data_IF_637398454075
#
_entry.id   IF_637398454075
#
_cell.length_a   1.000
_cell.length_b   1.000
_cell.length_c   1.000
_cell.angle_alpha   90.00
_cell.angle_beta   90.00
_cell.angle_gamma   90.00
#
_symmetry.space_group_name_H-M   'P 1'
#
loop_
_entity.id
_entity.type
_entity.pdbx_description
1 polymer ?
#
# COMPACT_ATOMS: atom_id res chain seq x y z
N UNK A 1 -29.09 7.41 13.81
CA UNK A 1 -28.01 7.72 12.53
C UNK A 1 -28.20 9.22 11.99
N UNK A 2 -27.12 10.25 13.05
CA UNK A 2 -27.41 11.62 12.43
C UNK A 2 -26.10 12.04 11.44
N UNK A 3 -26.71 12.31 10.22
CA UNK A 3 -25.52 12.52 8.93
C UNK A 3 -26.17 13.80 8.33
N UNK A 4 -24.87 14.41 8.38
CA UNK A 4 -25.38 16.21 7.96
C UNK A 4 -25.19 16.22 6.37
N UNK A 5 -26.42 17.39 6.51
CA UNK A 5 -27.65 17.60 5.23
C UNK A 5 -26.49 17.33 3.99
N UNK A 6 -24.99 18.29 3.64
CA UNK A 6 -24.19 17.67 2.95
C UNK A 6 -23.73 16.75 2.77
N UNK A 7 -23.56 15.72 3.44
CA UNK A 7 -22.91 14.41 2.87
C UNK A 7 -23.83 13.47 2.06
N UNK A 8 -25.53 14.06 2.60
CA UNK A 8 -26.52 13.55 1.97
C UNK A 8 -26.36 14.11 0.14
N UNK A 9 -26.34 15.29 0.07
CA UNK A 9 -26.72 15.82 -0.90
C UNK A 9 -25.61 15.37 -1.44
N UNK A 10 -24.07 15.47 -1.33
CA UNK A 10 -23.19 14.82 -2.03
C UNK A 10 -23.13 13.45 -2.52
N UNK A 11 -24.00 12.27 -1.84
CA UNK A 11 -24.54 10.89 -2.55
C UNK A 11 -25.79 11.42 -3.30
N UNK A 12 -26.74 12.18 -3.27
CA UNK A 12 -27.87 12.02 -4.10
C UNK A 12 -27.07 12.58 -5.82
N UNK A 13 -26.02 13.32 -5.62
CA UNK A 13 -25.22 14.45 -7.01
C UNK A 13 -24.25 12.90 -7.67
N UNK A 14 -23.46 12.45 -6.60
CA UNK A 14 -23.12 10.85 -7.30
C UNK A 14 -23.76 10.48 -7.86
N UNK A 15 -24.69 9.42 -7.04
CA UNK A 15 -25.97 8.30 -7.74
C UNK A 15 -26.32 9.19 -9.01
N UNK A 16 -26.91 10.59 -9.03
CA UNK A 16 -27.21 11.28 -10.44
C UNK A 16 -26.59 10.79 -11.44
N UNK A 17 -24.91 11.34 -11.29
CA UNK A 17 -23.77 11.25 -12.22
C UNK A 17 -23.60 9.53 -12.78
N UNK A 18 -23.59 8.60 -11.46
CA UNK A 18 -22.94 7.13 -11.89
C UNK A 18 -23.41 6.28 -11.77
N UNK A 19 -24.82 6.54 -10.90
CA UNK A 19 -25.62 5.20 -10.47
C UNK A 19 -24.92 4.32 -9.24
N UNK A 20 -23.69 4.98 -8.84
CA UNK A 20 -22.76 4.45 -8.06
C UNK A 20 -22.63 5.21 -6.59
N UNK A 21 -22.78 4.67 -6.07
CA UNK A 21 -22.62 4.82 -4.50
C UNK A 21 -20.90 4.43 -3.79
N UNK A 22 -20.55 3.37 -3.92
CA UNK A 22 -19.09 2.62 -3.46
C UNK A 22 -18.39 3.59 -3.13
N UNK A 23 -17.47 3.23 -1.90
CA UNK A 23 -16.39 3.73 -1.60
C UNK A 23 -15.94 4.07 -2.59
N UNK A 24 -15.31 4.87 -3.04
CA UNK A 24 -14.42 5.06 -3.79
C UNK A 24 -12.83 5.20 -3.14
N UNK A 25 -11.96 4.71 -4.30
CA UNK A 25 -10.48 4.77 -3.61
C UNK A 25 -9.83 6.13 -3.16
N UNK A 26 -9.09 5.75 -1.97
CA UNK A 26 -8.55 7.06 -0.82
C UNK A 26 -7.97 7.94 -2.26
N UNK A 27 -7.85 9.29 -2.15
CA UNK A 27 -7.45 10.00 -2.81
C UNK A 27 -6.46 10.75 -2.16
N UNK A 28 -5.30 10.02 -2.63
CA UNK A 28 -3.49 10.32 -2.14
C UNK A 28 -2.70 9.63 -2.88
N UNK A 29 -1.31 9.63 -2.44
CA UNK A 29 -0.31 9.26 -3.18
C UNK A 29 -0.29 8.01 -4.00
N UNK A 30 -0.39 7.20 -4.92
CA UNK A 30 -0.32 5.81 -4.97
C UNK A 30 0.99 5.14 -4.64
N UNK A 31 1.04 3.87 -3.86
CA UNK A 31 2.01 3.64 -3.07
C UNK A 31 2.98 3.55 -4.29
N UNK A 32 4.34 3.30 -3.77
CA UNK A 32 5.62 2.98 -4.82
C UNK A 32 5.25 1.92 -5.06
N UNK A 33 5.38 0.78 -3.91
CA UNK A 33 5.52 -0.66 -4.25
C UNK A 33 4.25 -1.47 -4.90
N UNK A 34 4.72 -2.79 -5.29
CA UNK A 34 3.08 -3.10 -6.16
C UNK A 34 3.03 -3.91 -5.18
N UNK A 35 1.52 -4.83 -4.99
CA UNK A 35 1.67 -5.62 -4.23
C UNK A 35 2.84 -7.08 -4.40
N UNK A 36 2.83 -7.39 -5.56
CA UNK A 36 3.81 -8.31 -5.59
C UNK A 36 5.70 -8.37 -5.21
N UNK A 37 5.73 -6.97 -5.31
CA UNK A 37 7.25 -6.53 -4.88
C UNK A 37 6.53 -6.06 -3.20
N UNK A 38 5.35 -5.81 -2.60
CA UNK A 38 5.56 -6.10 -0.96
C UNK A 38 5.25 -7.66 -0.28
N UNK A 39 5.00 -8.38 -1.34
CA UNK A 39 4.86 -9.80 -0.71
C UNK A 39 6.33 -10.59 -0.61
N UNK A 40 7.36 -9.94 -2.10
CA UNK A 40 8.66 -10.39 -1.96
C UNK A 40 9.56 -9.86 -0.63
N UNK A 41 9.42 -8.79 -0.30
CA UNK A 41 9.47 -8.12 0.84
C UNK A 41 9.15 -8.94 2.08
N UNK A 42 8.29 -8.85 2.19
CA UNK A 42 7.52 -10.12 3.56
C UNK A 42 8.06 -11.83 3.28
N UNK A 43 8.12 -12.15 1.93
CA UNK A 43 8.90 -13.45 1.99
C UNK A 43 10.27 -13.55 2.11
N UNK A 44 11.04 -12.54 1.88
CA UNK A 44 12.92 -12.72 1.96
C UNK A 44 12.80 -12.22 3.56
N UNK A 45 11.83 -11.68 4.56
CA UNK A 45 11.85 -11.28 5.78
C UNK A 45 11.37 -13.12 6.47
N UNK A 46 11.00 -13.72 6.04
CA UNK A 46 9.90 -14.50 6.77
C UNK A 46 10.87 -16.18 5.85
N UNK A 47 11.75 -16.10 5.19
CA UNK A 47 12.75 -16.84 4.83
C UNK A 47 14.11 -16.80 5.82
N UNK A 48 14.30 -16.00 5.60
CA UNK A 48 15.76 -15.37 6.92
C UNK A 48 15.32 -14.89 8.24
N UNK A 49 14.05 -15.12 8.83
CA UNK A 49 14.16 -14.38 10.10
C UNK A 49 14.57 -14.61 10.85
N UNK A 50 15.37 -16.27 11.16
CA UNK A 50 16.13 -16.79 11.86
C UNK A 50 17.94 -16.26 11.56
N UNK A 51 17.97 -15.36 11.04
CA UNK A 51 19.49 -14.74 10.64
C UNK A 51 19.18 -13.66 11.04
N UNK A 52 18.52 -12.84 11.58
CA UNK A 52 18.47 -11.59 11.53
C UNK A 52 18.91 -10.43 10.62
N UNK A 53 18.63 -10.82 9.76
CA UNK A 53 18.32 -9.98 8.18
C UNK A 53 17.72 -8.20 8.82
N UNK A 54 19.19 -7.64 7.69
CA UNK A 54 18.77 -5.94 8.07
C UNK A 54 17.89 -5.32 6.50
N UNK A 55 17.34 -4.27 6.47
CA UNK A 55 16.83 -3.60 5.63
C UNK A 55 17.56 -3.30 4.46
N UNK A 56 19.27 -3.71 4.74
CA UNK A 56 20.43 -3.39 3.58
C UNK A 56 19.88 -4.80 2.98
N UNK A 57 20.26 -6.11 3.72
CA UNK A 57 20.33 -6.85 2.88
C UNK A 57 19.23 -7.46 1.54
N UNK A 58 17.79 -6.76 2.75
CA UNK A 58 16.57 -7.05 1.62
C UNK A 58 17.08 -6.22 0.54
N UNK A 59 17.07 -4.54 0.79
CA UNK A 59 17.48 -4.43 -0.74
C UNK A 59 18.41 -4.21 -1.37
N UNK A 60 19.60 -5.03 -1.22
CA UNK A 60 20.82 -5.94 -1.83
C UNK A 60 19.98 -7.26 -2.61
N UNK A 61 19.14 -7.99 -1.74
CA UNK A 61 18.84 -8.87 -2.83
C UNK A 61 17.31 -8.75 -3.44
N UNK A 62 16.90 -7.78 -3.56
CA UNK A 62 15.65 -7.22 -4.57
C UNK A 62 16.46 -6.64 -5.31
N UNK A 63 17.22 -5.63 -5.45
CA UNK A 63 18.47 -5.40 -6.61
C UNK A 63 18.93 -7.02 -7.26
N UNK A 64 19.37 -7.72 -6.87
CA UNK A 64 19.56 -8.88 -7.56
C UNK A 64 18.42 -9.19 -8.63
N UNK A 65 17.29 -9.17 -7.80
CA UNK A 65 16.45 -9.20 -8.45
C UNK A 65 15.54 -8.75 -9.75
N UNK A 66 16.37 -7.41 -9.66
CA UNK A 66 15.82 -6.36 -10.60
C UNK A 66 15.02 -5.34 -10.01
N UNK A 67 14.70 -5.46 -8.62
CA UNK A 67 13.73 -4.32 -8.21
C UNK A 67 14.66 -3.23 -7.55
N UNK A 68 14.46 -1.93 -7.96
CA UNK A 68 14.85 -0.92 -7.60
C UNK A 68 14.12 -0.12 -6.05
N UNK A 69 13.64 -1.09 -4.84
CA UNK A 69 13.14 -0.37 -3.78
C UNK A 69 14.40 0.35 -3.16
N UNK A 70 13.81 1.68 -2.28
CA UNK A 70 14.80 2.52 -1.23
C UNK A 70 14.63 1.47 0.08
N UNK A 71 15.36 1.48 0.70
CA UNK A 71 15.70 1.03 2.21
C UNK A 71 14.62 1.54 3.07
N UNK A 72 14.07 2.88 3.28
CA UNK A 72 13.42 3.64 3.50
C UNK A 72 11.88 3.07 3.18
N UNK A 73 11.95 2.77 2.20
CA UNK A 73 10.53 2.31 1.22
C UNK A 73 9.94 0.48 2.28
N UNK A 74 11.63 -0.36 1.86
CA UNK A 74 10.98 -1.81 2.79
C UNK A 74 10.78 -1.58 3.91
N UNK A 75 11.95 -0.44 4.78
CA UNK A 75 11.30 -0.74 6.63
C UNK A 75 9.99 0.17 6.88
N UNK A 76 9.47 1.18 5.84
CA UNK A 76 7.99 1.25 5.62
C UNK A 76 7.06 0.20 5.50
N UNK A 77 7.41 -0.49 5.02
CA UNK A 77 6.32 -2.40 4.45
C UNK A 77 6.62 -2.81 5.64
N UNK A 78 7.72 -3.32 6.41
CA UNK A 78 7.98 -4.09 7.61
C UNK A 78 7.08 -3.36 8.57
N UNK A 79 6.68 -2.34 9.04
CA UNK A 79 6.30 -1.29 9.57
C UNK A 79 5.09 -1.67 9.53
N UNK A 80 3.97 -1.44 8.95
CA UNK A 80 2.45 -1.48 8.77
C UNK A 80 2.17 -3.08 8.89
#
# INVERSE_FOLDING_TARGET
MKCHKTTVKRWLNRWTQTKDLSNLQKKGRSRVTTSEEDQMIVELVQEDMDEGITSEDIQQELRRQGTNISRSTIQNRLLE
#
